data_IF_286206182126
#
_entry.id   IF_286206182126
#
_cell.length_a   1.000
_cell.length_b   1.000
_cell.length_c   1.000
_cell.angle_alpha   90.00
_cell.angle_beta   90.00
_cell.angle_gamma   90.00
#
_symmetry.space_group_name_H-M   'P 1'
#
loop_
_entity.id
_entity.type
_entity.pdbx_description
1 polymer ?
#
# COMPACT_ATOMS: atom_id res chain seq x y z
N UNK A 1 54.49 -61.16 8.15
CA UNK A 1 54.26 -61.18 9.71
C UNK A 1 53.84 -59.85 10.26
N UNK A 2 52.23 -59.81 9.91
CA UNK A 2 51.85 -58.40 10.85
C UNK A 2 51.51 -58.77 12.21
N UNK A 3 51.93 -57.16 12.33
CA UNK A 3 52.11 -57.44 14.02
C UNK A 3 50.78 -57.49 14.80
N UNK A 4 51.03 -57.96 16.07
CA UNK A 4 49.90 -58.68 16.88
C UNK A 4 48.82 -57.23 17.25
N UNK A 5 49.65 -56.03 17.44
CA UNK A 5 48.61 -54.81 17.85
C UNK A 5 48.22 -54.22 16.12
N UNK A 6 48.20 -55.10 15.33
CA UNK A 6 47.16 -54.56 13.57
C UNK A 6 45.83 -55.68 14.13
N UNK A 7 46.23 -56.51 14.31
CA UNK A 7 44.99 -58.07 15.07
C UNK A 7 44.11 -57.69 15.90
N UNK A 8 44.42 -56.98 17.04
CA UNK A 8 43.98 -56.03 18.15
C UNK A 8 43.48 -55.27 17.87
N UNK A 9 43.57 -53.92 16.96
CA UNK A 9 42.73 -52.94 16.69
C UNK A 9 41.39 -53.46 15.40
N UNK A 10 42.31 -55.11 14.98
CA UNK A 10 40.87 -55.35 13.85
C UNK A 10 39.73 -56.16 15.27
N UNK A 11 40.20 -56.67 15.70
CA UNK A 11 39.21 -57.03 16.59
C UNK A 11 38.08 -56.19 17.74
N UNK A 12 39.09 -55.02 18.24
CA UNK A 12 38.52 -53.82 18.66
C UNK A 12 37.41 -53.15 17.53
N UNK A 13 37.61 -53.07 16.42
CA UNK A 13 36.70 -52.96 15.44
C UNK A 13 35.57 -53.45 15.21
N UNK A 14 36.00 -54.78 15.25
CA UNK A 14 35.00 -55.93 14.82
C UNK A 14 33.73 -56.07 16.00
N UNK A 15 34.15 -56.09 17.19
CA UNK A 15 33.33 -55.85 18.91
C UNK A 15 32.72 -53.88 18.78
N UNK A 16 32.62 -53.18 17.63
CA UNK A 16 32.15 -51.79 17.78
C UNK A 16 31.20 -52.28 16.27
N UNK A 17 31.46 -52.80 15.83
CA UNK A 17 30.38 -53.20 14.83
C UNK A 17 29.04 -54.37 15.61
N UNK A 18 27.84 -53.88 15.76
CA UNK A 18 26.98 -54.06 16.37
C UNK A 18 26.38 -55.52 15.87
N UNK A 19 26.00 -56.50 17.02
CA UNK A 19 25.52 -57.82 16.55
C UNK A 19 25.02 -57.63 15.41
N UNK A 20 25.19 -58.58 14.53
CA UNK A 20 24.07 -59.18 13.53
C UNK A 20 22.97 -58.99 13.22
N UNK A 21 22.42 -59.55 14.55
CA UNK A 21 20.37 -59.61 14.82
C UNK A 21 20.22 -58.03 14.68
N UNK A 22 21.19 -56.92 15.34
CA UNK A 22 20.82 -55.67 15.85
C UNK A 22 20.99 -55.06 14.66
N UNK A 23 22.22 -55.48 13.66
CA UNK A 23 22.08 -54.76 12.76
C UNK A 23 20.84 -54.73 11.73
N UNK A 24 20.15 -56.09 11.71
CA UNK A 24 19.22 -56.65 10.87
C UNK A 24 17.77 -56.05 11.24
N UNK A 25 18.12 -55.63 12.64
CA UNK A 25 16.37 -55.29 13.11
C UNK A 25 16.93 -53.29 12.81
N UNK A 26 17.97 -52.99 12.68
CA UNK A 26 17.69 -51.48 12.34
C UNK A 26 17.45 -51.33 10.80
N UNK A 27 18.17 -52.38 10.09
CA UNK A 27 17.42 -52.35 8.35
C UNK A 27 16.07 -52.54 8.38
N UNK A 28 15.02 -53.62 9.32
CA UNK A 28 14.13 -53.55 9.26
C UNK A 28 13.44 -52.32 9.42
N UNK A 29 13.61 -51.76 10.59
CA UNK A 29 13.42 -50.15 11.40
C UNK A 29 13.35 -49.24 10.11
N UNK A 30 14.44 -49.41 9.15
CA UNK A 30 14.51 -48.18 7.91
C UNK A 30 13.69 -48.39 7.21
N UNK A 31 13.15 -49.42 6.91
CA UNK A 31 12.24 -49.99 5.91
C UNK A 31 10.92 -49.76 6.14
N UNK A 32 11.27 -49.61 7.29
CA UNK A 32 9.48 -49.20 7.81
C UNK A 32 9.32 -48.09 7.90
N UNK A 33 10.94 -47.53 8.16
CA UNK A 33 10.38 -45.69 8.31
C UNK A 33 10.57 -44.99 6.83
N UNK A 34 11.25 -45.38 5.91
CA UNK A 34 10.95 -45.35 4.56
C UNK A 34 10.00 -45.33 4.02
N UNK A 35 8.81 -46.78 4.01
CA UNK A 35 7.75 -46.68 4.02
C UNK A 35 6.82 -46.00 4.56
N UNK A 36 6.83 -45.77 5.88
CA UNK A 36 5.77 -44.71 7.03
C UNK A 36 6.05 -43.42 6.16
N UNK A 37 7.38 -42.83 5.93
CA UNK A 37 7.89 -41.68 5.04
C UNK A 37 7.10 -41.29 3.86
N UNK A 38 7.42 -42.27 3.11
CA UNK A 38 6.46 -42.45 1.54
C UNK A 38 5.32 -42.36 1.82
N UNK A 39 4.18 -42.87 2.52
CA UNK A 39 2.99 -42.37 2.78
C UNK A 39 2.25 -41.16 3.33
N UNK A 40 3.68 -40.41 4.19
CA UNK A 40 3.38 -39.30 4.54
C UNK A 40 3.59 -38.33 4.11
N UNK A 41 4.86 -38.48 3.42
CA UNK A 41 5.04 -37.56 2.22
C UNK A 41 4.45 -37.03 1.38
N UNK A 42 3.38 -37.06 1.08
CA UNK A 42 2.43 -36.66 0.03
C UNK A 42 1.68 -35.38 1.29
N UNK A 43 1.15 -35.52 2.45
CA UNK A 43 0.05 -35.10 3.36
C UNK A 43 1.31 -34.06 3.81
N UNK A 44 2.23 -33.87 4.30
CA UNK A 44 3.38 -32.99 5.18
C UNK A 44 3.64 -31.94 3.72
N UNK A 45 4.05 -32.85 2.36
CA UNK A 45 5.17 -31.87 1.55
C UNK A 45 4.22 -31.66 0.05
N UNK A 46 2.98 -32.18 0.38
CA UNK A 46 2.03 -32.03 -1.39
C UNK A 46 2.61 -30.15 -1.81
N UNK A 47 2.39 -29.24 -0.67
CA UNK A 47 2.71 -27.71 -1.08
C UNK A 47 3.49 -27.20 -2.16
N UNK A 48 4.73 -28.58 -2.11
CA UNK A 48 6.19 -28.58 -3.17
C UNK A 48 5.61 -28.48 -4.35
N UNK A 49 4.46 -28.94 -4.30
CA UNK A 49 3.93 -30.03 -6.20
C UNK A 49 3.03 -28.59 -6.58
N UNK A 50 2.02 -28.14 -5.64
CA UNK A 50 0.76 -27.11 -5.97
C UNK A 50 1.79 -25.54 -5.91
N UNK A 51 1.00 -25.08 -7.58
CA UNK A 51 1.41 -23.94 -7.55
C UNK A 51 0.88 -22.94 -6.22
N UNK A 52 2.55 -21.55 -6.41
CA UNK A 52 1.92 -20.93 -5.69
C UNK A 52 0.73 -19.79 -5.60
N UNK A 53 0.29 -20.00 -6.80
CA UNK A 53 -1.34 -18.94 -6.76
C UNK A 53 -2.49 -19.71 -5.70
N UNK A 54 -2.06 -21.09 -5.78
CA UNK A 54 -3.61 -21.72 -5.35
C UNK A 54 -3.02 -21.90 -3.65
N UNK A 55 -1.91 -21.84 -3.34
CA UNK A 55 -1.68 -21.78 -1.71
C UNK A 55 -2.23 -20.50 -1.31
N UNK A 56 -1.75 -19.27 -2.01
CA UNK A 56 -2.16 -18.23 -1.55
C UNK A 56 -3.84 -17.58 -2.27
N UNK A 57 -4.73 -18.26 -2.41
CA UNK A 57 -6.06 -17.96 -2.59
C UNK A 57 -6.99 -17.33 -1.50
N UNK A 58 -6.92 -17.95 -0.53
CA UNK A 58 -7.27 -17.73 0.54
C UNK A 58 -7.00 -16.66 1.33
N UNK A 59 -5.53 -16.30 1.50
CA UNK A 59 -5.16 -15.50 1.66
C UNK A 59 -5.59 -14.21 1.20
N UNK A 60 -5.32 -13.68 -0.28
CA UNK A 60 -5.98 -12.24 -0.77
C UNK A 60 -7.23 -12.75 -1.51
N UNK A 61 -8.29 -12.95 -0.52
CA UNK A 61 -9.88 -13.23 -1.03
C UNK A 61 -9.60 -11.59 -2.17
N UNK A 62 -10.31 -12.73 -3.61
CA UNK A 62 -10.69 -12.18 -4.99
C UNK A 62 -11.58 -10.87 -4.46
N UNK A 63 -10.81 -9.37 -4.58
CA UNK A 63 -11.44 -8.04 -4.76
C UNK A 63 -12.87 -8.25 -5.44
N UNK A 64 -13.84 -8.05 -4.43
CA UNK A 64 -15.02 -7.97 -5.93
C UNK A 64 -15.09 -6.78 -6.62
N UNK A 65 -15.26 -7.35 -8.09
CA UNK A 65 -14.74 -6.88 -8.94
C UNK A 65 -16.32 -5.41 -9.45
N UNK A 66 -17.31 -6.18 -8.60
CA UNK A 66 -18.21 -5.00 -8.99
C UNK A 66 -18.14 -3.90 -8.06
N UNK A 67 -17.28 -3.84 -6.91
CA UNK A 67 -17.08 -2.86 -6.31
C UNK A 67 -16.14 -1.48 -6.79
N UNK A 68 -15.41 -2.32 -7.68
CA UNK A 68 -14.20 -1.76 -8.26
C UNK A 68 -14.84 -1.01 -9.33
N UNK A 69 -15.74 -1.80 -10.13
CA UNK A 69 -16.07 -0.88 -11.49
C UNK A 69 -16.63 0.28 -11.16
N UNK A 70 -17.80 0.01 -10.12
CA UNK A 70 -18.27 1.10 -9.55
C UNK A 70 -17.69 2.07 -8.81
N UNK A 71 -16.30 2.08 -8.45
CA UNK A 71 -15.52 2.61 -7.92
C UNK A 71 -15.15 3.51 -9.26
N UNK A 72 -14.48 2.98 -9.70
CA UNK A 72 -14.08 3.55 -11.43
C UNK A 72 -15.38 4.48 -12.11
N UNK A 73 -16.34 3.61 -12.36
CA UNK A 73 -16.75 4.64 -12.81
C UNK A 73 -17.76 5.96 -12.04
N UNK A 74 -17.62 5.62 -10.93
CA UNK A 74 -18.07 7.13 -9.78
C UNK A 74 -16.39 8.15 -10.31
N UNK A 75 -15.34 7.49 -10.27
CA UNK A 75 -14.15 8.49 -10.61
C UNK A 75 -14.13 9.05 -11.91
N UNK A 76 -15.02 8.72 -12.99
CA UNK A 76 -15.10 8.81 -14.33
C UNK A 76 -16.04 9.80 -13.86
N UNK A 77 -17.30 9.35 -13.64
CA UNK A 77 -18.24 10.72 -13.06
C UNK A 77 -17.69 12.20 -13.06
N UNK A 78 -16.68 11.96 -11.93
CA UNK A 78 -16.21 13.07 -11.72
C UNK A 78 -15.21 14.16 -12.15
N UNK A 79 -14.65 13.03 -12.50
CA UNK A 79 -13.28 14.25 -13.59
C UNK A 79 -13.81 14.10 -14.77
N UNK A 80 -14.76 13.65 -15.57
CA UNK A 80 -15.07 14.20 -16.90
C UNK A 80 -15.64 15.75 -16.99
N UNK A 81 -14.80 16.80 -17.36
CA UNK A 81 -15.23 17.72 -17.60
C UNK A 81 -16.39 17.66 -18.45
N UNK A 82 -17.94 18.84 -18.23
CA UNK A 82 -18.79 18.56 -19.33
C UNK A 82 -17.71 19.69 -20.40
N UNK A 83 -18.47 19.07 -21.53
CA UNK A 83 -17.71 19.50 -22.71
C UNK A 83 -17.87 21.22 -22.51
N UNK A 84 -16.71 21.86 -22.88
CA UNK A 84 -16.68 23.21 -22.65
C UNK A 84 -17.23 23.73 -23.79
N UNK A 85 -18.63 24.22 -23.29
CA UNK A 85 -19.24 25.32 -24.31
C UNK A 85 -18.76 26.02 -24.44
N UNK A 86 -18.75 26.83 -25.80
CA UNK A 86 -18.00 27.68 -26.39
C UNK A 86 -18.17 28.91 -25.28
N UNK A 87 -17.30 29.40 -24.34
CA UNK A 87 -16.93 30.70 -23.22
C UNK A 87 -17.88 31.96 -24.14
N UNK A 88 -17.89 32.13 -25.74
CA UNK A 88 -18.35 33.42 -26.78
C UNK A 88 -20.02 33.21 -26.41
N UNK A 89 -20.39 32.26 -26.27
CA UNK A 89 -21.81 31.74 -26.37
C UNK A 89 -22.89 32.78 -24.94
N UNK A 90 -21.96 32.65 -23.48
CA UNK A 90 -22.37 32.78 -22.53
C UNK A 90 -21.72 34.13 -21.53
N UNK A 91 -20.53 34.65 -21.93
CA UNK A 91 -19.65 34.96 -21.70
C UNK A 91 -19.59 36.41 -22.45
N UNK A 92 -20.96 37.26 -22.55
CA UNK A 92 -20.79 38.37 -23.12
C UNK A 92 -19.67 38.98 -22.10
N UNK A 93 -18.90 39.93 -22.87
CA UNK A 93 -17.77 40.72 -22.04
C UNK A 93 -18.59 42.53 -22.62
N UNK A 94 -19.19 42.82 -21.94
CA UNK A 94 -19.56 44.14 -22.29
C UNK A 94 -18.46 45.12 -22.18
N UNK A 95 -18.58 46.26 -22.95
CA UNK A 95 -17.58 47.54 -22.73
C UNK A 95 -17.81 47.95 -20.77
N UNK A 96 -16.32 47.93 -20.44
CA UNK A 96 -16.28 48.86 -19.36
C UNK A 96 -17.45 50.08 -19.24
N UNK A 97 -18.36 50.36 -18.14
CA UNK A 97 -19.30 51.89 -17.84
C UNK A 97 -17.92 52.77 -17.74
N UNK A 98 -16.96 52.70 -17.47
CA UNK A 98 -16.15 53.92 -17.18
C UNK A 98 -15.36 53.94 -18.52
N UNK A 99 -14.69 55.06 -18.95
CA UNK A 99 -13.39 55.09 -20.01
C UNK A 99 -12.13 55.15 -19.05
N UNK A 100 -11.31 54.70 -19.81
CA UNK A 100 -9.58 54.18 -19.40
C UNK A 100 -9.45 56.07 -19.13
N UNK A 101 -8.67 55.87 -17.86
CA UNK A 101 -7.88 56.86 -17.12
C UNK A 101 -6.80 57.53 -18.17
N UNK A 102 -6.25 58.61 -18.92
CA UNK A 102 -5.64 58.93 -19.36
C UNK A 102 -4.17 59.78 -18.90
N UNK A 103 -4.26 59.49 -17.65
CA UNK A 103 -2.99 60.12 -16.83
C UNK A 103 -2.64 58.92 -15.85
N UNK A 104 -1.71 59.11 -15.54
CA UNK A 104 -1.33 57.72 -14.40
C UNK A 104 -1.77 58.09 -13.43
N UNK A 105 -1.79 59.39 -13.24
CA UNK A 105 -2.48 59.80 -11.58
C UNK A 105 -3.99 59.35 -11.15
N UNK A 106 -4.71 59.47 -12.66
CA UNK A 106 -6.32 59.27 -12.42
C UNK A 106 -6.23 57.71 -12.52
N UNK A 107 -5.41 56.74 -12.42
CA UNK A 107 -4.98 55.27 -13.16
C UNK A 107 -5.21 55.04 -11.43
N UNK A 108 -4.68 55.84 -10.41
CA UNK A 108 -4.90 55.68 -9.36
C UNK A 108 -5.76 55.86 -8.61
N UNK A 109 -6.83 55.25 -8.44
CA UNK A 109 -8.10 54.93 -7.90
C UNK A 109 -9.00 54.93 -8.52
N UNK A 110 -9.04 54.95 -10.01
CA UNK A 110 -10.06 54.91 -11.30
C UNK A 110 -10.99 53.55 -10.84
N UNK A 111 -10.77 52.58 -10.35
CA UNK A 111 -11.36 51.19 -10.30
C UNK A 111 -11.99 51.23 -8.78
N UNK A 112 -11.12 51.64 -7.81
CA UNK A 112 -10.89 51.18 -6.56
C UNK A 112 -12.07 52.58 -5.84
N UNK A 113 -12.46 53.51 -6.56
CA UNK A 113 -13.20 54.61 -6.53
C UNK A 113 -14.80 53.65 -6.36
N UNK A 114 -15.23 52.81 -6.89
CA UNK A 114 -16.23 52.15 -6.65
C UNK A 114 -16.22 51.37 -6.18
N UNK A 115 -17.36 51.04 -4.72
CA UNK A 115 -17.30 50.26 -3.64
C UNK A 115 -17.43 48.70 -3.87
N UNK A 116 -17.58 47.91 -4.90
CA UNK A 116 -17.84 46.66 -5.12
C UNK A 116 -16.02 46.48 -5.61
N UNK A 117 -15.38 47.38 -6.02
CA UNK A 117 -14.14 47.32 -6.63
C UNK A 117 -12.78 47.74 -5.97
N UNK A 118 -13.51 48.49 -4.37
CA UNK A 118 -12.66 49.05 -3.61
C UNK A 118 -11.44 47.52 -2.91
N UNK A 119 -10.21 48.37 -2.94
CA UNK A 119 -8.98 47.65 -2.18
C UNK A 119 -9.32 47.08 -0.71
N UNK A 120 -10.04 48.48 0.38
CA UNK A 120 -10.27 48.42 1.51
C UNK A 120 -11.33 47.83 1.70
N UNK A 121 -11.65 46.20 1.46
CA UNK A 121 -13.36 45.74 1.87
C UNK A 121 -12.90 45.97 3.29
N UNK A 122 -11.99 45.46 4.27
CA UNK A 122 -12.09 45.65 5.40
C UNK A 122 -11.69 46.70 6.33
N UNK A 123 -11.24 47.50 5.98
CA UNK A 123 -10.89 48.64 5.89
C UNK A 123 -10.10 49.02 7.34
N UNK A 124 -9.22 49.76 8.16
CA UNK A 124 -8.38 49.90 9.08
C UNK A 124 -8.93 49.01 10.30
N UNK A 125 -9.81 48.70 10.60
CA UNK A 125 -10.46 48.17 11.72
C UNK A 125 -10.69 46.36 11.13
N UNK A 126 -10.42 45.87 10.40
CA UNK A 126 -10.41 44.50 10.11
C UNK A 126 -10.01 43.82 12.02
N UNK A 127 -10.83 43.12 11.68
CA UNK A 127 -10.92 42.23 13.09
C UNK A 127 -9.97 40.85 12.56
N UNK A 128 -9.05 40.27 12.91
CA UNK A 128 -8.76 39.17 12.91
C UNK A 128 -9.61 38.22 13.13
N UNK A 129 -10.01 37.09 12.53
CA UNK A 129 -10.61 35.84 12.30
C UNK A 129 -10.36 34.64 13.69
N UNK A 130 -9.30 35.44 14.61
CA UNK A 130 -9.12 34.29 15.65
C UNK A 130 -8.08 33.63 15.16
N UNK A 131 -7.49 32.86 15.83
CA UNK A 131 -6.29 31.28 15.62
C UNK A 131 -7.64 30.11 15.03
N UNK A 132 -6.71 28.98 14.36
CA UNK A 132 -7.27 28.26 13.93
C UNK A 132 -7.78 27.17 14.97
N UNK A 133 -6.90 27.13 16.00
CA UNK A 133 -7.97 26.49 17.56
C UNK A 133 -9.27 27.06 18.01
N UNK A 134 -9.17 28.14 17.96
CA UNK A 134 -10.63 28.88 18.36
C UNK A 134 -11.53 28.56 16.85
N UNK A 135 -11.19 28.28 15.75
CA UNK A 135 -12.23 27.96 14.59
C UNK A 135 -12.85 27.02 14.81
N UNK A 136 -11.74 26.36 14.94
CA UNK A 136 -12.23 24.52 15.12
C UNK A 136 -12.40 24.08 16.16
N UNK A 137 -12.79 24.91 17.09
CA UNK A 137 -13.32 24.62 18.95
C UNK A 137 -12.23 23.35 19.37
N UNK A 138 -11.19 23.37 18.84
CA UNK A 138 -10.24 22.61 19.44
C UNK A 138 -9.49 22.61 20.51
N UNK A 139 -9.43 21.80 21.63
CA UNK A 139 -8.92 21.92 23.25
C UNK A 139 -7.45 22.15 22.95
N UNK A 140 -7.43 22.59 24.20
CA UNK A 140 -6.00 23.76 24.04
C UNK A 140 -4.84 22.39 24.20
N UNK A 141 -5.19 21.20 24.40
CA UNK A 141 -4.39 20.30 24.76
C UNK A 141 -3.65 19.49 22.91
N UNK A 142 -4.62 20.21 22.07
CA UNK A 142 -3.73 19.64 20.86
C UNK A 142 -3.15 20.91 20.23
N UNK A 143 -2.36 21.35 21.33
CA UNK A 143 -1.37 22.48 20.59
C UNK A 143 -0.17 22.46 21.40
N UNK A 144 0.29 21.63 22.63
CA UNK A 144 0.61 21.02 23.33
C UNK A 144 1.91 20.08 22.72
#
# INVERSE_FOLDING_TARGET
MTSAAQQQKIQGRVLASCNFVAQDQIWKDQVVHEYIATKSWPANWNFLKTDYNDLVKEDFPKRNFDKKNKAKEAVKSLVEVRPVTPIDQYIKVMPSTRPVPKTTSAQVGWRSTDRLLALERYGKYARPKGGLVKQLNWPSEAVN
#
